data_IF_295862997018
#
_entry.id   IF_295862997018
#
_cell.length_a   1.000
_cell.length_b   1.000
_cell.length_c   1.000
_cell.angle_alpha   90.00
_cell.angle_beta   90.00
_cell.angle_gamma   90.00
#
_symmetry.space_group_name_H-M   'P 1'
#
loop_
_entity.id
_entity.type
_entity.pdbx_description
1 polymer ?
#
# COMPACT_ATOMS: atom_id res chain seq x y z
N UNK A 1 -34.08 34.81 28.14
CA UNK A 1 -32.86 34.41 28.26
C UNK A 1 -33.05 32.75 27.74
N UNK A 2 -34.18 32.24 28.73
CA UNK A 2 -34.28 30.75 28.70
C UNK A 2 -34.69 30.31 27.20
N UNK A 3 -35.83 31.22 26.44
CA UNK A 3 -36.17 30.54 25.19
C UNK A 3 -35.13 31.12 24.21
N UNK A 4 -34.07 32.22 24.15
CA UNK A 4 -33.18 32.64 23.13
C UNK A 4 -32.19 31.36 23.53
N UNK A 5 -31.63 31.02 24.76
CA UNK A 5 -30.99 30.05 24.88
C UNK A 5 -31.24 28.36 24.47
N UNK A 6 -32.28 28.21 24.10
CA UNK A 6 -32.96 27.30 23.79
C UNK A 6 -33.23 27.39 22.55
N UNK A 7 -33.13 28.02 22.09
CA UNK A 7 -32.96 28.50 20.31
C UNK A 7 -31.72 28.08 19.78
N UNK A 8 -30.56 29.07 20.65
CA UNK A 8 -29.47 28.86 19.92
C UNK A 8 -28.91 27.44 20.13
N UNK A 9 -29.67 26.51 21.08
CA UNK A 9 -29.60 25.03 21.45
C UNK A 9 -29.84 24.45 20.05
N UNK A 10 -31.16 24.15 20.00
CA UNK A 10 -31.79 24.06 18.51
C UNK A 10 -30.89 24.68 17.28
N UNK A 11 -30.71 25.63 16.90
CA UNK A 11 -29.82 25.94 15.85
C UNK A 11 -28.21 25.31 16.32
N UNK A 12 -27.67 24.75 17.22
CA UNK A 12 -26.16 24.33 17.60
C UNK A 12 -26.27 22.64 16.50
N UNK A 13 -27.70 22.16 17.35
CA UNK A 13 -27.72 20.60 17.20
C UNK A 13 -28.44 20.54 16.08
N UNK A 14 -28.63 21.05 15.07
CA UNK A 14 -29.18 21.20 13.89
C UNK A 14 -28.29 21.26 12.62
N UNK A 15 -27.20 22.31 12.81
CA UNK A 15 -25.91 22.28 12.61
C UNK A 15 -24.85 21.31 12.38
N UNK A 16 -25.17 20.66 13.82
CA UNK A 16 -24.31 19.45 14.17
C UNK A 16 -24.47 18.34 13.11
N UNK A 17 -26.07 18.25 12.89
CA UNK A 17 -26.78 17.16 12.74
C UNK A 17 -26.57 17.22 10.77
N UNK A 18 -26.73 18.67 10.30
CA UNK A 18 -26.53 18.76 9.26
C UNK A 18 -24.87 18.66 8.63
N UNK A 19 -24.11 18.85 9.84
CA UNK A 19 -22.70 18.38 9.41
C UNK A 19 -21.92 17.33 9.86
N UNK A 20 -22.86 16.21 10.16
CA UNK A 20 -22.53 14.82 10.52
C UNK A 20 -23.45 14.47 9.30
N UNK A 21 -24.48 14.53 8.92
CA UNK A 21 -25.09 14.10 7.22
C UNK A 21 -24.42 14.43 5.64
N UNK A 22 -23.47 15.63 6.02
CA UNK A 22 -22.77 16.20 4.80
C UNK A 22 -21.11 15.56 4.80
N UNK A 23 -20.71 15.05 5.97
CA UNK A 23 -19.34 14.54 6.45
C UNK A 23 -19.46 12.61 6.20
N UNK A 24 -20.85 12.27 6.78
CA UNK A 24 -20.96 11.13 6.82
C UNK A 24 -21.00 10.53 8.82
N UNK A 25 -22.05 9.74 9.12
CA UNK A 25 -22.05 9.64 10.31
C UNK A 25 -21.10 8.75 10.36
N UNK A 26 -20.28 8.13 9.95
CA UNK A 26 -19.22 7.43 10.06
C UNK A 26 -18.00 8.20 10.97
N UNK A 27 -17.40 9.24 10.74
CA UNK A 27 -17.02 10.23 11.73
C UNK A 27 -16.87 10.17 12.81
N UNK A 28 -18.54 9.97 13.49
CA UNK A 28 -18.99 9.91 14.42
C UNK A 28 -18.99 8.33 15.60
N UNK A 29 -19.53 8.11 14.46
CA UNK A 29 -19.65 6.62 15.32
C UNK A 29 -18.45 5.04 14.82
N UNK A 30 -17.79 5.73 13.92
CA UNK A 30 -16.94 5.05 13.49
C UNK A 30 -16.99 4.55 11.91
N UNK A 31 -16.05 3.45 11.85
CA UNK A 31 -15.98 3.17 9.64
C UNK A 31 -17.29 1.67 10.11
N UNK A 32 -18.03 1.85 8.79
CA UNK A 32 -18.48 0.85 8.46
C UNK A 32 -17.78 -0.52 8.42
N UNK A 33 -18.37 -1.47 9.16
CA UNK A 33 -17.48 -2.80 9.34
C UNK A 33 -19.23 -4.31 9.21
N UNK A 34 -18.33 -5.34 8.46
CA UNK A 34 -19.59 -6.21 8.69
C UNK A 34 -19.47 -6.84 10.01
N UNK A 35 -20.05 -7.97 10.44
CA UNK A 35 -19.81 -8.73 11.47
C UNK A 35 -18.66 -9.52 10.80
N UNK A 36 -17.86 -10.02 12.51
CA UNK A 36 -17.31 -10.71 12.05
C UNK A 36 -18.21 -12.64 12.07
N UNK A 37 -17.26 -13.66 11.38
CA UNK A 37 -17.48 -14.92 11.39
C UNK A 37 -16.99 -15.76 11.76
N UNK A 38 -17.35 -17.23 11.77
CA UNK A 38 -16.79 -18.33 12.72
C UNK A 38 -15.93 -18.76 11.36
N UNK A 39 -15.62 -18.09 10.19
CA UNK A 39 -14.23 -18.39 9.29
C UNK A 39 -12.95 -18.69 9.57
N UNK A 40 -12.64 -20.00 9.17
CA UNK A 40 -11.37 -20.63 9.39
C UNK A 40 -10.91 -20.84 7.69
N UNK A 41 -9.24 -20.74 7.74
CA UNK A 41 -8.60 -21.34 7.30
C UNK A 41 -7.85 -22.39 7.25
N UNK A 42 -8.03 -23.59 6.84
CA UNK A 42 -6.83 -24.73 7.02
C UNK A 42 -6.10 -24.33 6.67
N UNK A 43 -4.80 -24.92 7.80
CA UNK A 43 -3.18 -24.73 7.41
C UNK A 43 -3.05 -26.33 6.27
N UNK A 44 -3.03 -25.97 5.20
CA UNK A 44 -2.35 -26.87 4.25
C UNK A 44 -0.76 -26.04 3.37
N UNK A 45 0.47 -27.41 3.10
CA UNK A 45 1.64 -27.29 2.88
C UNK A 45 1.28 -26.17 1.70
N UNK A 46 0.53 -26.09 0.93
CA UNK A 46 0.29 -25.45 -0.51
C UNK A 46 -0.08 -23.82 -0.04
N UNK A 47 -1.51 -23.79 0.92
CA UNK A 47 -1.11 -22.56 1.31
C UNK A 47 -0.17 -21.68 2.09
N UNK A 48 0.25 -22.22 2.83
CA UNK A 48 2.08 -21.83 3.35
C UNK A 48 3.27 -21.59 2.47
N UNK A 49 2.93 -22.30 1.26
CA UNK A 49 3.72 -22.12 0.43
C UNK A 49 3.97 -21.00 -0.29
N UNK A 50 2.24 -21.04 -0.75
CA UNK A 50 1.83 -19.79 -1.67
C UNK A 50 1.78 -18.68 -0.41
N UNK A 51 1.14 -18.16 0.71
CA UNK A 51 1.16 -17.19 1.39
C UNK A 51 2.71 -17.04 1.72
N UNK A 52 3.39 -17.82 1.77
CA UNK A 52 5.08 -17.34 1.96
C UNK A 52 5.23 -16.21 0.71
N UNK A 53 4.85 -16.64 -0.61
CA UNK A 53 5.26 -15.94 -1.54
C UNK A 53 4.65 -14.65 -1.64
N UNK A 54 3.27 -14.77 -1.38
CA UNK A 54 2.72 -13.48 -1.69
C UNK A 54 3.04 -12.28 -0.87
N UNK A 55 3.26 -13.02 1.00
CA UNK A 55 3.50 -11.91 1.64
C UNK A 55 5.01 -11.42 1.25
N UNK A 56 6.39 -12.61 1.31
CA UNK A 56 7.06 -11.82 1.03
C UNK A 56 7.61 -10.98 -0.12
N UNK A 57 6.91 -11.52 -0.57
CA UNK A 57 8.18 -11.11 -2.40
C UNK A 57 6.87 -10.27 -2.97
N UNK A 58 5.34 -10.55 -3.56
CA UNK A 58 4.71 -9.92 -4.33
C UNK A 58 3.80 -8.81 -3.41
N UNK A 59 2.89 -8.91 -2.45
CA UNK A 59 2.37 -8.19 -1.82
C UNK A 59 3.81 -7.14 -0.52
N UNK A 60 4.84 -7.91 -0.45
CA UNK A 60 5.52 -7.26 0.34
C UNK A 60 5.15 -6.65 1.33
N UNK A 61 4.41 -7.50 2.40
CA UNK A 61 3.92 -6.83 3.24
C UNK A 61 4.68 -6.49 4.81
N UNK A 62 6.22 -7.52 4.78
CA UNK A 62 7.21 -7.35 5.96
C UNK A 62 7.88 -5.62 5.50
N UNK A 63 7.30 -5.27 4.03
CA UNK A 63 8.12 -3.82 3.33
C UNK A 63 7.68 -2.86 4.64
N UNK A 64 6.40 -2.54 5.26
CA UNK A 64 5.79 -2.00 5.92
C UNK A 64 5.90 -2.54 7.31
N UNK A 65 5.62 -4.09 7.27
CA UNK A 65 5.38 -3.94 8.60
C UNK A 65 6.87 -4.65 9.50
N UNK A 66 7.95 -4.30 8.67
CA UNK A 66 9.24 -4.54 9.65
C UNK A 66 9.96 -3.40 9.83
N UNK A 67 10.77 -3.09 10.73
CA UNK A 67 11.69 -2.23 11.14
C UNK A 67 12.54 -2.50 10.13
N UNK A 68 13.09 -1.74 9.52
CA UNK A 68 14.41 -1.10 8.76
C UNK A 68 15.09 -0.45 9.01
N UNK A 69 16.95 -0.69 9.10
CA UNK A 69 17.79 -0.49 8.92
C UNK A 69 18.22 0.61 7.48
N UNK A 70 17.69 2.18 7.68
CA UNK A 70 16.77 3.35 6.79
C UNK A 70 18.55 3.71 7.08
N UNK A 71 19.71 3.16 7.84
CA UNK A 71 21.07 3.80 7.24
C UNK A 71 22.46 3.06 6.59
N UNK A 72 21.71 1.58 5.85
CA UNK A 72 21.82 1.21 5.06
C UNK A 72 21.00 1.26 3.54
N UNK A 73 21.82 1.50 2.32
CA UNK A 73 20.82 1.91 1.36
C UNK A 73 20.00 0.83 0.18
N UNK A 74 20.65 -0.22 1.02
CA UNK A 74 19.20 -1.19 0.83
C UNK A 74 18.41 -1.64 1.71
N UNK A 75 18.07 -0.66 2.59
CA UNK A 75 17.40 -0.84 3.61
C UNK A 75 16.71 -2.41 4.08
N UNK A 76 17.64 -2.70 4.42
CA UNK A 76 17.19 -4.45 4.95
C UNK A 76 16.33 -4.21 6.32
N UNK A 77 15.41 -5.25 6.35
CA UNK A 77 15.10 -5.64 7.93
C UNK A 77 15.41 -5.98 9.00
N UNK A 78 15.84 -5.39 10.18
CA UNK A 78 16.54 -5.09 11.06
C UNK A 78 16.53 -6.53 11.74
N UNK A 79 17.23 -7.32 12.69
CA UNK A 79 17.71 -8.73 12.69
C UNK A 79 16.33 -8.76 13.91
N UNK A 80 15.99 -9.81 13.92
CA UNK A 80 14.30 -10.43 14.88
C UNK A 80 13.60 -9.24 14.17
N UNK A 81 13.25 -8.27 13.52
CA UNK A 81 12.11 -7.29 13.23
C UNK A 81 11.19 -7.44 12.74
N UNK A 82 11.24 -9.11 11.73
CA UNK A 82 10.25 -9.06 10.82
C UNK A 82 8.93 -9.20 11.16
N UNK A 83 8.37 -8.49 10.56
CA UNK A 83 6.05 -8.42 10.89
C UNK A 83 6.22 -7.82 12.09
N UNK A 84 7.28 -7.49 12.44
CA UNK A 84 7.17 -6.99 14.24
C UNK A 84 6.51 -5.48 13.84
N UNK A 85 6.42 -4.88 12.85
CA UNK A 85 5.52 -3.66 13.05
C UNK A 85 6.84 -2.47 12.68
N UNK A 86 6.31 -1.24 12.29
CA UNK A 86 7.35 0.07 11.94
C UNK A 86 6.91 1.24 12.27
N UNK A 87 7.66 2.04 12.70
CA UNK A 87 7.13 3.57 12.44
C UNK A 87 7.50 4.33 10.90
N UNK A 88 6.75 4.81 10.10
CA UNK A 88 6.94 4.96 9.13
C UNK A 88 7.21 6.29 9.14
N UNK A 89 8.50 6.84 8.43
CA UNK A 89 8.59 8.07 8.75
C UNK A 89 8.40 8.94 7.36
N UNK A 90 6.93 9.19 7.72
CA UNK A 90 5.78 10.08 6.43
C UNK A 90 5.43 11.48 7.52
N UNK A 91 5.95 12.44 7.96
CA UNK A 91 5.53 13.18 8.50
C UNK A 91 4.72 14.37 8.11
N UNK A 92 4.10 14.08 7.30
CA UNK A 92 3.16 14.85 6.23
C UNK A 92 2.00 14.19 6.87
N UNK A 93 1.59 12.88 6.98
CA UNK A 93 0.85 12.30 7.84
C UNK A 93 0.88 12.38 9.23
N UNK A 94 1.55 12.62 9.92
CA UNK A 94 1.84 12.56 11.38
C UNK A 94 2.39 11.06 11.54
N UNK A 95 2.07 11.10 12.75
CA UNK A 95 2.76 9.47 13.23
C UNK A 95 1.85 8.33 12.58
N UNK A 96 2.58 7.39 11.52
CA UNK A 96 1.99 6.43 10.85
C UNK A 96 3.01 5.10 10.91
N UNK A 97 2.14 4.47 12.09
CA UNK A 97 2.64 3.22 12.15
C UNK A 97 1.87 1.81 12.18
N UNK A 98 2.42 0.83 11.25
CA UNK A 98 2.58 -0.16 11.17
C UNK A 98 2.44 -1.10 11.69
N UNK A 99 1.51 -1.80 12.10
CA UNK A 99 1.35 -2.70 13.70
C UNK A 99 2.03 -3.70 13.39
N UNK A 100 2.11 -4.60 14.79
CA UNK A 100 2.80 -5.57 14.48
C UNK A 100 1.61 -7.07 14.08
N UNK A 101 2.30 -7.39 13.13
CA UNK A 101 1.31 -8.77 12.21
C UNK A 101 2.23 -10.41 12.73
N UNK A 102 2.63 -10.21 13.29
CA UNK A 102 3.62 -11.64 13.77
C UNK A 102 2.28 -12.35 14.71
N UNK A 103 2.37 -14.12 14.94
CA UNK A 103 0.92 -14.48 16.24
C UNK A 103 1.54 -14.05 17.52
N UNK A 104 2.17 -13.28 17.58
CA UNK A 104 2.22 -12.37 19.06
C UNK A 104 0.73 -12.71 19.93
N UNK A 105 0.65 -12.78 20.83
CA UNK A 105 -0.68 -12.37 21.62
C UNK A 105 -0.80 -11.51 22.34
N UNK A 106 0.00 -10.80 23.03
CA UNK A 106 -0.08 -9.30 23.40
C UNK A 106 0.10 -8.76 22.65
N UNK A 107 1.11 -8.53 21.36
CA UNK A 107 1.75 -7.26 20.74
C UNK A 107 1.23 -7.44 19.38
N UNK A 108 1.21 -8.19 18.90
CA UNK A 108 0.58 -8.98 17.16
C UNK A 108 -1.21 -9.40 17.39
N UNK A 109 -0.83 -9.98 16.08
CA UNK A 109 -2.31 -11.14 15.93
C UNK A 109 -2.41 -12.32 16.27
N UNK A 110 -1.89 -12.68 17.18
CA UNK A 110 -1.80 -13.92 17.83
C UNK A 110 -3.50 -14.43 18.47
N UNK A 111 -4.33 -13.20 18.70
CA UNK A 111 -5.34 -13.64 19.64
C UNK A 111 -6.65 -12.88 18.76
N UNK A 112 -5.97 -12.67 17.25
CA UNK A 112 -7.37 -12.45 16.40
C UNK A 112 -7.77 -13.57 15.87
N UNK A 113 -8.87 -13.53 15.53
CA UNK A 113 -9.68 -14.80 14.79
C UNK A 113 -9.27 -14.90 13.13
N UNK A 114 -9.15 -16.07 12.44
CA UNK A 114 -9.26 -15.34 10.97
C UNK A 114 -9.93 -14.76 10.22
N UNK A 115 -10.87 -14.65 10.67
CA UNK A 115 -11.38 -13.65 9.95
C UNK A 115 -11.35 -12.03 10.25
N UNK A 116 -11.45 -11.68 11.49
CA UNK A 116 -10.67 -10.58 11.72
C UNK A 116 -9.60 -9.84 11.03
N UNK A 117 -8.15 -11.22 10.57
CA UNK A 117 -7.17 -10.80 10.02
C UNK A 117 -7.66 -10.91 8.25
N UNK A 118 -8.54 -11.58 8.04
CA UNK A 118 -9.15 -11.41 6.37
C UNK A 118 -9.80 -9.98 6.29
N UNK A 119 -10.96 -9.14 7.33
CA UNK A 119 -11.34 -8.34 7.49
C UNK A 119 -10.39 -6.89 7.63
N UNK A 120 -9.21 -7.00 8.14
CA UNK A 120 -8.20 -6.13 8.07
C UNK A 120 -7.63 -6.07 7.17
N UNK A 121 -7.06 -6.93 6.56
CA UNK A 121 -6.42 -7.32 5.19
C UNK A 121 -7.46 -6.54 3.68
N UNK A 122 -9.04 -6.97 3.90
CA UNK A 122 -9.84 -6.33 2.58
C UNK A 122 -10.62 -5.47 2.49
N UNK A 123 -11.08 -4.97 4.19
CA UNK A 123 -11.91 -3.70 4.43
C UNK A 123 -10.63 -2.84 5.07
N UNK A 124 -9.71 -3.14 5.87
CA UNK A 124 -9.60 -1.88 6.59
C UNK A 124 -10.05 -1.69 7.97
N UNK A 125 -10.44 -2.30 8.53
CA UNK A 125 -10.95 -2.83 9.95
C UNK A 125 -10.54 -4.08 10.53
N UNK A 126 -9.93 -3.13 11.80
CA UNK A 126 -8.82 -3.99 13.17
C UNK A 126 -10.15 -4.80 14.11
N UNK A 127 -9.30 -5.56 14.87
CA UNK A 127 -10.14 -6.53 15.85
C UNK A 127 -10.76 -5.49 16.48
N UNK A 128 -10.55 -4.41 17.07
CA UNK A 128 -11.55 -3.61 17.54
C UNK A 128 -12.36 -2.90 16.94
N UNK A 129 -12.52 -3.22 15.79
CA UNK A 129 -13.57 -2.04 15.33
C UNK A 129 -13.04 -0.84 14.43
N UNK A 130 -12.07 -0.74 14.55
CA UNK A 130 -11.25 1.00 14.45
C UNK A 130 -10.74 0.79 12.92
N UNK A 131 -10.69 1.98 12.22
CA UNK A 131 -10.57 2.09 10.87
C UNK A 131 -8.86 1.70 10.66
N UNK A 132 -8.38 0.97 9.54
CA UNK A 132 -6.71 0.66 8.94
C UNK A 132 -6.35 2.60 8.05
N UNK A 133 -5.37 3.40 8.70
CA UNK A 133 -4.76 4.73 7.95
C UNK A 133 -4.49 3.60 5.91
N UNK A 134 -5.18 3.54 4.94
CA UNK A 134 -5.38 3.48 3.58
C UNK A 134 -3.73 3.75 2.83
N UNK A 135 -2.63 3.66 3.87
CA UNK A 135 -1.70 3.47 3.15
C UNK A 135 -1.52 1.72 3.39
N UNK A 136 -2.30 1.19 4.52
CA UNK A 136 -2.54 -0.78 4.42
C UNK A 136 -3.58 -0.58 3.00
N UNK A 137 -3.00 -1.06 1.87
CA UNK A 137 -3.18 -1.42 0.23
C UNK A 137 -5.05 -2.00 0.88
N UNK A 138 -5.52 -2.25 1.77
CA UNK A 138 -7.03 -2.53 1.29
C UNK A 138 -8.03 -2.58 0.47
N UNK A 139 -7.91 -1.64 -0.15
CA UNK A 139 -8.58 -1.10 -1.56
C UNK A 139 -8.13 -1.93 -2.72
N UNK A 140 -7.13 -2.50 -2.72
CA UNK A 140 -6.35 -3.44 -3.48
C UNK A 140 -6.67 -4.82 -3.03
N UNK A 141 -6.15 -5.05 -2.20
CA UNK A 141 -6.60 -6.51 -1.76
C UNK A 141 -7.52 -6.91 -1.25
N UNK A 142 -8.99 -5.84 -1.26
CA UNK A 142 -10.19 -6.58 -1.22
C UNK A 142 -10.99 -7.23 -1.97
N UNK A 143 -9.99 -7.11 -3.28
CA UNK A 143 -9.90 -7.87 -4.32
C UNK A 143 -9.20 -9.53 -4.89
N UNK A 144 -8.61 -9.71 -3.57
CA UNK A 144 -8.14 -10.83 -3.23
C UNK A 144 -8.56 -12.21 -3.87
N UNK A 145 -7.76 -13.00 -4.55
CA UNK A 145 -8.31 -14.18 -4.92
C UNK A 145 -8.92 -15.11 -3.25
N UNK A 146 -10.03 -15.90 -2.95
CA UNK A 146 -10.47 -16.49 -1.38
C UNK A 146 -8.85 -17.41 -0.76
N UNK A 147 -8.27 -17.92 -1.85
CA UNK A 147 -7.25 -18.66 -1.89
C UNK A 147 -6.50 -17.62 -1.60
N UNK A 148 -5.91 -17.05 -2.30
CA UNK A 148 -4.57 -16.35 -2.07
C UNK A 148 -5.09 -15.36 -0.33
N UNK A 149 -6.01 -15.09 0.21
CA UNK A 149 -6.06 -14.47 1.67
C UNK A 149 -6.46 -15.64 2.19
N UNK A 150 -6.95 -16.69 2.10
CA UNK A 150 -7.04 -17.68 2.91
C UNK A 150 -5.05 -18.50 2.93
N UNK A 151 -4.35 -18.17 1.87
CA UNK A 151 -2.97 -18.60 1.89
C UNK A 151 -2.16 -17.88 3.33
N UNK A 152 -2.46 -16.25 2.66
CA UNK A 152 -1.74 -15.02 3.74
C UNK A 152 -1.87 -15.39 4.99
N UNK A 153 -3.21 -15.09 5.25
CA UNK A 153 -3.73 -15.41 6.65
C UNK A 153 -3.25 -16.75 7.69
N UNK A 154 -3.23 -17.85 7.04
CA UNK A 154 -2.67 -19.05 7.29
C UNK A 154 -0.96 -19.29 7.32
N UNK A 155 -0.05 -18.46 6.38
CA UNK A 155 1.42 -18.05 6.09
C UNK A 155 1.64 -17.25 8.02
N UNK A 156 0.60 -15.97 7.79
CA UNK A 156 0.99 -14.72 9.11
C UNK A 156 1.08 -15.47 10.48
N UNK A 157 0.26 -16.68 10.51
CA UNK A 157 -0.04 -17.56 11.75
C UNK A 157 1.04 -18.27 11.90
N UNK A 158 1.81 -18.63 11.17
CA UNK A 158 3.01 -19.94 11.08
C UNK A 158 4.49 -18.98 11.04
N UNK A 159 4.27 -17.78 11.02
CA UNK A 159 6.02 -17.20 10.94
C UNK A 159 6.33 -17.19 12.74
N UNK A 160 7.66 -17.16 13.42
CA UNK A 160 7.93 -16.95 14.10
C UNK A 160 7.08 -15.11 14.93
N UNK A 161 6.63 -15.79 16.32
CA UNK A 161 5.82 -14.41 17.09
C UNK A 161 6.86 -13.67 17.64
N UNK A 162 7.12 -12.27 17.42
CA UNK A 162 7.69 -11.32 17.84
C UNK A 162 7.22 -10.35 19.19
N UNK A 163 7.51 -10.65 20.44
CA UNK A 163 6.86 -9.92 21.39
C UNK A 163 7.29 -8.16 21.05
N UNK A 164 6.57 -7.18 20.39
CA UNK A 164 7.25 -6.04 20.32
C UNK A 164 6.16 -4.97 20.43
N UNK A 165 5.87 -4.17 21.43
CA UNK A 165 5.18 -2.81 21.59
C UNK A 165 5.81 -1.93 20.84
N UNK A 166 4.67 -1.46 20.08
CA UNK A 166 4.59 -0.04 19.06
C UNK A 166 3.94 1.05 19.80
N UNK A 167 4.38 2.12 19.44
CA UNK A 167 3.09 3.32 19.85
C UNK A 167 1.91 2.62 18.96
N UNK A 168 0.43 3.59 18.78
CA UNK A 168 -0.35 3.90 17.88
C UNK A 168 -0.20 5.01 16.70
N UNK A 169 -0.64 4.96 15.59
CA UNK A 169 -0.70 5.94 14.55
C UNK A 169 -1.90 7.11 15.24
N UNK A 170 -1.04 8.64 15.14
CA UNK A 170 -1.72 9.66 15.78
C UNK A 170 -1.46 10.23 14.18
N UNK A 171 -2.33 10.58 13.54
CA UNK A 171 -2.54 10.90 12.55
C UNK A 171 -3.16 12.75 12.34
N UNK A 172 -2.79 13.34 11.47
CA UNK A 172 -3.03 15.23 11.76
C UNK A 172 -4.48 15.03 11.36
N UNK A 173 -4.85 16.15 11.74
CA UNK A 173 -6.48 16.45 11.92
C UNK A 173 -6.30 17.74 10.26
N UNK A 174 -7.61 17.34 9.48
CA UNK A 174 -8.58 16.23 9.81
C UNK A 174 -8.29 14.86 9.69
N UNK A 175 -7.51 14.33 9.29
CA UNK A 175 -7.16 12.81 8.53
C UNK A 175 -7.42 11.93 9.77
N UNK A 176 -7.53 12.19 10.64
CA UNK A 176 -7.56 11.28 11.99
C UNK A 176 -8.87 11.41 12.35
N UNK A 177 -9.74 11.93 11.81
CA UNK A 177 -11.54 11.80 11.94
C UNK A 177 -11.59 11.05 10.36
N UNK A 178 -11.23 11.77 9.40
CA UNK A 178 -11.91 11.52 7.64
C UNK A 178 -11.68 10.05 7.54
N UNK A 179 -10.72 9.17 8.25
CA UNK A 179 -9.87 7.95 8.57
C UNK A 179 -11.21 6.76 8.50
N UNK A 180 -12.04 7.50 9.39
CA UNK A 180 -13.55 6.45 9.73
C UNK A 180 -14.53 6.38 8.84
N UNK A 181 -14.13 7.52 7.40
CA UNK A 181 -15.32 7.19 6.44
C UNK A 181 -14.35 6.40 5.05
N UNK A 182 -13.50 5.93 5.39
CA UNK A 182 -12.44 5.13 4.14
C UNK A 182 -13.01 3.64 4.64
N UNK A 183 -12.98 2.96 5.37
CA UNK A 183 -13.14 1.43 4.92
C UNK A 183 -14.72 1.38 4.67
N UNK A 184 -14.93 0.14 4.32
CA UNK A 184 -15.71 0.01 3.52
C UNK A 184 -16.20 -1.38 3.82
N UNK A 185 -17.48 -2.24 4.08
CA UNK A 185 -17.57 -3.44 4.32
C UNK A 185 -17.39 -4.31 2.88
N UNK A 186 -16.75 -5.27 2.76
CA UNK A 186 -16.70 -5.58 1.59
C UNK A 186 -18.43 -6.86 0.95
N UNK A 187 -18.86 -6.75 0.32
CA UNK A 187 -20.27 -6.98 -0.43
C UNK A 187 -20.25 -8.50 -0.39
N UNK A 188 -20.95 -8.89 -0.40
CA UNK A 188 -21.35 -10.73 -0.80
C UNK A 188 -21.37 -10.52 -2.42
N UNK A 189 -20.32 -11.71 -2.42
CA UNK A 189 -19.60 -11.85 -4.30
C UNK A 189 -19.28 -13.41 -4.32
N UNK A 190 -19.46 -13.43 -5.80
CA UNK A 190 -19.09 -14.87 -6.10
C UNK A 190 -17.59 -15.38 -5.44
N UNK A 191 -16.94 -16.58 -5.39
CA UNK A 191 -15.87 -16.65 -5.16
C UNK A 191 -14.76 -16.51 -5.98
N UNK A 192 -13.94 -15.70 -5.46
CA UNK A 192 -12.09 -15.11 -6.22
C UNK A 192 -11.35 -15.90 -6.71
N UNK A 193 -11.81 -16.37 -7.73
CA UNK A 193 -10.64 -18.28 -7.92
C UNK A 193 -9.57 -17.04 -9.39
N UNK A 194 -8.42 -18.03 -9.49
CA UNK A 194 -7.22 -17.46 -10.35
C UNK A 194 -8.08 -17.63 -11.43
N UNK A 195 -8.79 -19.10 -11.80
CA UNK A 195 -9.44 -19.84 -13.12
C UNK A 195 -10.22 -18.73 -14.33
N UNK A 196 -10.24 -17.79 -13.42
CA UNK A 196 -10.89 -16.56 -14.67
C UNK A 196 -10.18 -15.90 -15.65
N UNK A 197 -8.69 -15.93 -14.84
CA UNK A 197 -7.50 -15.01 -15.60
C UNK A 197 -6.80 -16.46 -16.33
N UNK A 198 -7.28 -16.63 -17.43
CA UNK A 198 -6.88 -17.24 -18.83
C UNK A 198 -5.28 -16.76 -19.57
N UNK A 199 -4.98 -15.31 -19.34
CA UNK A 199 -4.23 -14.59 -20.45
C UNK A 199 -3.22 -14.37 -19.48
N UNK A 200 -1.71 -14.24 -19.71
CA UNK A 200 -0.99 -13.79 -19.02
C UNK A 200 -1.06 -12.24 -18.70
N UNK A 201 -1.53 -11.11 -19.12
CA UNK A 201 -2.08 -9.82 -19.38
C UNK A 201 -3.25 -9.61 -18.18
N UNK A 202 -4.03 -10.93 -18.34
CA UNK A 202 -5.22 -10.65 -17.01
C UNK A 202 -4.98 -11.56 -15.82
N UNK A 203 -3.49 -12.29 -15.57
CA UNK A 203 -2.99 -12.52 -14.51
C UNK A 203 -2.04 -11.22 -14.10
N UNK A 204 -1.56 -10.58 -14.85
CA UNK A 204 -0.60 -9.86 -14.26
C UNK A 204 -1.19 -8.32 -14.08
N UNK A 205 -2.66 -8.14 -14.36
CA UNK A 205 -3.24 -7.04 -14.09
C UNK A 205 -3.86 -7.66 -12.64
N UNK A 206 -3.85 -8.94 -12.36
CA UNK A 206 -3.80 -8.98 -10.55
C UNK A 206 -2.81 -8.98 -9.97
N UNK A 207 -1.68 -8.95 -10.54
CA UNK A 207 -0.49 -9.39 -9.23
C UNK A 207 -0.33 -7.88 -9.37
N UNK A 208 -0.59 -6.76 -10.84
CA UNK A 208 -0.07 -5.00 -10.13
C UNK A 208 -1.07 -4.64 -10.23
N UNK A 209 -2.40 -4.80 -9.89
CA UNK A 209 -3.54 -4.11 -9.23
C UNK A 209 -3.86 -4.36 -7.82
N UNK A 210 -3.72 -5.75 -7.56
CA UNK A 210 -4.31 -6.63 -6.23
C UNK A 210 -3.63 -6.33 -5.63
N UNK A 211 -2.48 -7.35 -5.85
CA UNK A 211 -1.56 -8.04 -4.65
C UNK A 211 -0.35 -7.19 -4.54
N UNK A 212 0.55 -6.55 -5.43
CA UNK A 212 1.94 -5.90 -5.31
C UNK A 212 1.17 -4.60 -5.45
N UNK A 213 -0.14 -3.49 -6.21
CA UNK A 213 -0.62 -2.54 -5.48
C UNK A 213 0.61 -1.53 -6.77
N UNK A 214 0.96 -1.47 -7.82
CA UNK A 214 2.23 -0.84 -8.27
C UNK A 214 1.66 0.36 -8.98
N UNK A 215 0.70 0.48 -9.65
CA UNK A 215 -0.52 1.45 -9.17
C UNK A 215 -0.48 2.87 -8.37
N UNK A 216 -0.58 2.78 -6.91
CA UNK A 216 -0.53 3.34 -5.53
C UNK A 216 0.75 4.42 -5.83
N UNK A 217 2.17 3.62 -6.68
CA UNK A 217 2.86 4.56 -5.95
C UNK A 217 3.48 5.45 -7.58
N UNK A 218 2.71 4.76 -8.95
CA UNK A 218 3.06 4.68 -10.61
C UNK A 218 1.72 5.67 -10.55
N UNK A 219 0.87 5.86 -10.58
CA UNK A 219 -0.42 6.86 -10.75
C UNK A 219 -0.07 8.35 -9.60
N UNK A 220 -0.04 9.55 -10.77
CA UNK A 220 -0.03 10.24 -9.61
C UNK A 220 -1.80 10.25 -8.73
N UNK A 221 -1.59 11.02 -7.77
CA UNK A 221 -2.57 11.76 -7.07
C UNK A 221 -2.64 13.19 -7.07
N UNK A 222 -4.09 13.71 -6.86
CA UNK A 222 -4.16 14.99 -6.40
C UNK A 222 -3.42 15.21 -4.48
N UNK A 223 -3.97 16.30 -4.55
CA UNK A 223 -4.16 16.61 -2.97
C UNK A 223 -5.12 16.26 -1.90
N UNK A 224 -5.95 15.81 -2.58
CA UNK A 224 -6.76 14.54 -1.68
C UNK A 224 -6.71 12.90 -1.89
N UNK A 225 -5.10 13.21 -2.35
CA UNK A 225 -5.22 11.39 -2.32
C UNK A 225 -5.59 10.47 -4.28
N UNK A 226 -6.57 11.38 -4.43
CA UNK A 226 -6.74 10.68 -5.81
C UNK A 226 -6.15 10.73 -6.81
N UNK A 227 -6.21 9.55 -7.33
CA UNK A 227 -5.71 9.31 -8.84
C UNK A 227 -6.05 9.98 -9.54
N UNK A 228 -5.34 10.69 -10.74
CA UNK A 228 -5.44 11.81 -11.72
C UNK A 228 -6.18 10.89 -12.85
N UNK A 229 -7.21 11.45 -13.64
CA UNK A 229 -8.43 10.59 -14.63
C UNK A 229 -7.24 10.75 -15.45
N UNK A 230 -7.17 9.13 -16.36
CA UNK A 230 -5.99 8.86 -17.41
C UNK A 230 -4.80 8.53 -17.52
N UNK A 231 -3.86 8.72 -16.23
CA UNK A 231 -3.18 8.55 -15.34
C UNK A 231 -2.42 7.63 -15.16
N UNK A 232 -3.19 6.94 -15.01
CA UNK A 232 -2.78 4.91 -14.66
C UNK A 232 -1.53 4.36 -15.20
N UNK A 233 -0.71 4.38 -13.96
CA UNK A 233 0.84 3.90 -14.43
C UNK A 233 1.79 5.20 -15.06
N UNK A 234 1.20 6.77 -15.11
CA UNK A 234 1.88 7.34 -15.80
C UNK A 234 3.20 7.97 -14.76
N UNK A 235 3.30 7.56 -13.56
CA UNK A 235 4.54 8.39 -12.55
C UNK A 235 4.35 9.27 -12.03
N UNK A 236 4.69 9.86 -11.32
CA UNK A 236 4.91 11.44 -10.60
C UNK A 236 4.52 11.43 -9.73
N UNK A 237 3.87 9.77 -8.30
CA UNK A 237 3.99 10.35 -6.76
C UNK A 237 5.29 10.62 -6.27
N UNK A 238 5.42 11.69 -5.11
CA UNK A 238 6.29 11.92 -4.66
C UNK A 238 6.60 10.86 -3.60
N UNK A 239 8.17 10.91 -3.32
CA UNK A 239 8.08 9.56 -1.91
C UNK A 239 9.70 10.31 -1.08
N UNK A 240 9.62 10.44 -0.14
CA UNK A 240 10.80 11.12 0.82
C UNK A 240 11.64 10.06 0.70
N UNK A 241 12.97 10.55 1.27
CA UNK A 241 13.95 9.44 1.48
C UNK A 241 13.81 8.79 2.57
N UNK A 242 13.64 7.65 3.04
CA UNK A 242 13.57 7.21 4.52
C UNK A 242 14.57 7.83 5.93
N UNK A 243 16.67 7.74 4.81
CA UNK A 243 17.33 8.36 5.69
C UNK A 243 17.38 9.32 5.74
N UNK A 244 16.95 10.44 4.77
CA UNK A 244 16.97 12.04 4.44
C UNK A 244 15.76 12.28 4.15
N UNK A 245 14.76 12.93 5.15
CA UNK A 245 13.44 13.27 4.43
C UNK A 245 13.60 14.50 3.85
N UNK A 246 14.82 14.96 3.79
CA UNK A 246 14.29 16.44 3.20
C UNK A 246 14.79 16.50 1.60
N UNK A 247 15.00 15.34 1.44
CA UNK A 247 15.34 14.38 0.05
C UNK A 247 13.50 13.63 -0.46
N UNK A 248 13.81 13.95 -1.70
CA UNK A 248 12.02 13.44 -2.75
C UNK A 248 12.85 13.24 -3.80
N UNK A 249 11.79 11.87 -4.29
CA UNK A 249 12.15 10.99 -5.35
C UNK A 249 10.74 10.81 -6.20
N UNK A 250 10.74 11.10 -7.36
CA UNK A 250 9.71 10.74 -7.66
C UNK A 250 9.39 9.48 -8.76
N UNK A 251 8.26 8.77 -8.55
CA UNK A 251 8.08 7.57 -9.34
C UNK A 251 7.95 7.59 -10.56
N UNK A 252 8.58 7.03 -11.94
CA UNK A 252 8.66 6.91 -13.09
C UNK A 252 7.42 6.60 -13.37
N UNK A 253 7.24 6.70 -14.58
CA UNK A 253 5.98 6.17 -15.81
C UNK A 253 6.85 5.18 -16.06
N UNK A 254 5.59 3.61 -16.02
CA UNK A 254 6.19 2.52 -16.18
C UNK A 254 4.73 1.96 -17.37
N UNK A 255 3.96 3.02 -17.94
CA UNK A 255 3.15 2.43 -19.56
C UNK A 255 4.37 2.38 -20.73
N UNK A 256 3.52 1.75 -21.25
CA UNK A 256 4.56 1.71 -22.82
C UNK A 256 4.51 2.90 -23.71
N UNK A 257 4.28 4.24 -22.98
CA UNK A 257 4.60 5.21 -24.25
C UNK A 257 6.22 5.30 -23.67
N UNK A 258 6.79 6.49 -24.95
CA UNK A 258 8.01 6.38 -25.15
C UNK A 258 8.45 7.53 -24.05
N UNK A 259 7.91 8.21 -23.01
CA UNK A 259 8.08 8.95 -21.59
C UNK A 259 8.07 8.09 -20.94
N UNK A 260 7.68 6.63 -20.78
CA UNK A 260 7.49 5.38 -19.88
C UNK A 260 8.86 3.96 -20.41
N UNK A 261 8.41 3.05 -20.49
CA UNK A 261 8.90 1.69 -20.43
C UNK A 261 8.83 1.57 -21.94
N UNK A 262 8.63 2.26 -22.99
CA UNK A 262 8.33 1.99 -24.38
C UNK A 262 9.81 1.20 -24.87
N UNK A 263 10.51 1.54 -24.84
CA UNK A 263 12.21 1.40 -24.68
C UNK A 263 12.55 -0.45 -23.75
N UNK A 264 11.72 -0.81 -23.50
CA UNK A 264 11.99 -1.84 -22.58
C UNK A 264 11.71 -3.55 -23.89
N UNK A 265 12.13 -4.12 -23.37
CA UNK A 265 11.73 -5.91 -23.58
C UNK A 265 11.85 -6.93 -22.34
N UNK A 266 11.19 -7.62 -22.90
CA UNK A 266 10.87 -8.59 -21.89
C UNK A 266 12.24 -9.04 -20.95
N UNK A 267 13.47 -8.94 -21.81
CA UNK A 267 14.61 -9.71 -20.94
C UNK A 267 14.93 -8.08 -20.08
N UNK A 268 14.60 -7.01 -20.39
CA UNK A 268 15.32 -6.21 -20.13
C UNK A 268 14.50 -5.76 -18.33
N UNK A 269 13.12 -5.94 -18.52
CA UNK A 269 12.41 -5.66 -17.37
C UNK A 269 12.47 -6.60 -16.45
N UNK A 270 12.66 -7.93 -16.80
CA UNK A 270 13.23 -9.49 -15.61
C UNK A 270 14.03 -8.96 -14.86
N UNK A 271 15.49 -8.83 -15.97
CA UNK A 271 16.78 -8.19 -15.50
C UNK A 271 16.31 -6.75 -14.54
N UNK A 272 15.87 -5.91 -14.51
CA UNK A 272 15.80 -4.90 -13.94
C UNK A 272 14.77 -5.45 -12.38
N UNK A 273 13.42 -6.01 -12.68
CA UNK A 273 12.81 -6.42 -11.45
C UNK A 273 14.09 -7.57 -10.46
N UNK A 274 14.70 -8.52 -10.86
CA UNK A 274 15.69 -9.09 -10.41
C UNK A 274 16.97 -8.88 -9.49
N UNK A 275 17.51 -7.21 -10.28
CA UNK A 275 18.82 -6.62 -10.15
C UNK A 275 18.42 -5.62 -8.96
N UNK A 276 17.32 -5.30 -9.68
CA UNK A 276 17.06 -3.54 -9.01
C UNK A 276 17.71 -2.48 -10.02
N UNK A 277 18.51 -2.96 -11.47
CA UNK A 277 19.30 -1.85 -11.70
C UNK A 277 18.77 -1.91 -13.19
N UNK A 278 18.53 -0.92 -13.78
CA UNK A 278 18.31 -0.37 -15.47
C UNK A 278 19.36 0.17 -15.98
N UNK A 279 20.08 -0.82 -16.64
CA UNK A 279 21.44 -0.60 -17.65
C UNK A 279 22.78 -0.55 -16.31
N UNK A 280 22.75 0.71 -15.93
CA UNK A 280 23.74 0.95 -15.08
C UNK A 280 23.28 1.78 -13.36
N UNK A 281 22.09 2.20 -13.92
CA UNK A 281 21.18 2.75 -12.63
C UNK A 281 20.71 1.98 -11.55
N UNK A 282 20.67 1.98 -10.69
CA UNK A 282 20.63 1.35 -9.46
C UNK A 282 19.06 2.26 -9.18
N UNK A 283 17.63 1.41 -9.39
CA UNK A 283 16.57 1.72 -8.61
C UNK A 283 16.73 2.64 -7.14
N UNK A 284 15.37 2.72 -6.89
CA UNK A 284 15.62 3.99 -5.71
C UNK A 284 14.82 2.44 -4.74
N UNK A 285 15.14 2.36 -3.46
CA UNK A 285 14.83 0.87 -2.51
C UNK A 285 13.53 1.65 -2.02
N UNK A 286 12.64 2.89 -2.20
CA UNK A 286 11.39 3.15 -1.72
C UNK A 286 10.59 1.84 -2.62
N UNK A 287 10.96 1.57 -3.99
CA UNK A 287 10.67 -0.09 -4.59
C UNK A 287 10.40 -0.70 -3.64
N UNK A 288 9.91 -1.27 -3.46
CA UNK A 288 10.40 -2.96 -2.62
C UNK A 288 10.92 -4.06 -3.79
N UNK A 289 12.04 -3.78 -4.03
CA UNK A 289 12.66 -4.53 -5.24
C UNK A 289 13.41 -5.61 -4.16
N UNK A 290 13.67 -5.38 -3.16
CA UNK A 290 14.28 -6.64 -2.75
C UNK A 290 13.35 -7.71 -2.41
N UNK A 291 11.94 -7.47 -2.14
CA UNK A 291 11.08 -8.55 -2.59
C UNK A 291 10.71 -8.65 -3.31
N UNK A 292 10.55 -7.98 -4.68
CA UNK A 292 10.00 -8.32 -6.13
C UNK A 292 11.13 -9.42 -6.74
N UNK A 293 12.25 -8.87 -6.53
CA UNK A 293 13.16 -9.94 -6.92
C UNK A 293 12.94 -11.28 -6.80
N UNK A 294 12.43 -11.65 -6.05
CA UNK A 294 12.19 -13.30 -5.86
C UNK A 294 10.73 -13.26 -6.19
N UNK A 295 10.15 -12.25 -7.28
CA UNK A 295 8.76 -13.35 -7.94
C UNK A 295 9.58 -14.45 -9.15
N UNK A 296 8.42 -14.96 -9.50
CA UNK A 296 8.60 -16.40 -10.23
C UNK A 296 8.94 -14.94 -11.63
N UNK A 297 9.69 -15.71 -12.66
CA UNK A 297 9.92 -15.42 -14.04
C UNK A 297 8.68 -15.60 -13.81
N UNK A 298 7.73 -16.27 -14.35
CA UNK A 298 6.31 -16.62 -14.80
C UNK A 298 5.59 -15.35 -14.67
N UNK A 299 5.48 -15.30 -13.46
CA UNK A 299 4.37 -14.19 -12.66
C UNK A 299 4.89 -12.44 -13.19
N UNK A 300 6.26 -12.22 -13.07
CA UNK A 300 7.31 -11.26 -13.79
C UNK A 300 6.91 -11.40 -15.49
N UNK A 301 6.38 -12.04 -16.34
CA UNK A 301 6.04 -12.27 -17.76
C UNK A 301 4.55 -11.58 -17.43
N UNK A 302 3.92 -11.92 -16.60
CA UNK A 302 2.17 -11.56 -16.48
C UNK A 302 2.55 -10.19 -16.42
N UNK A 303 3.36 -9.95 -15.16
CA UNK A 303 3.10 -8.68 -15.04
C UNK A 303 3.79 -7.54 -16.50
N UNK A 304 4.61 -8.09 -17.01
CA UNK A 304 5.51 -7.29 -18.28
C UNK A 304 4.37 -7.25 -19.21
N UNK A 305 3.47 -8.55 -19.68
CA UNK A 305 2.37 -8.59 -20.55
C UNK A 305 1.30 -7.77 -20.12
N UNK A 306 1.09 -7.26 -18.84
CA UNK A 306 0.19 -6.72 -18.53
C UNK A 306 0.28 -4.94 -18.70
N UNK A 307 1.79 -4.80 -18.18
CA UNK A 307 2.07 -3.47 -18.63
C UNK A 307 2.51 -3.03 -19.67
N UNK A 308 2.50 -4.14 -20.49
CA UNK A 308 2.58 -3.85 -22.09
C UNK A 308 1.30 -3.96 -22.54
N UNK A 309 -0.06 -4.05 -22.02
CA UNK A 309 -1.47 -3.33 -22.69
C UNK A 309 -2.05 -2.14 -22.14
N UNK A 310 -1.74 -2.00 -21.05
CA UNK A 310 -1.99 -0.41 -20.41
C UNK A 310 -1.89 0.42 -21.50
N UNK A 311 -3.00 1.57 -21.49
CA UNK A 311 -3.26 2.49 -22.29
C UNK A 311 -1.39 4.08 -22.35
N UNK A 312 -0.78 4.00 -23.02
CA UNK A 312 0.39 4.66 -23.20
C UNK A 312 -0.30 6.15 -22.41
N UNK A 313 0.65 6.76 -21.46
CA UNK A 313 0.79 8.04 -20.88
C UNK A 313 1.32 8.78 -21.19
N UNK A 314 1.63 9.86 -21.75
CA UNK A 314 2.26 10.62 -22.00
C UNK A 314 2.86 11.96 -20.89
N UNK A 315 3.88 11.46 -19.72
CA UNK A 315 4.31 12.19 -18.84
C UNK A 315 5.51 11.72 -18.51
N UNK A 316 6.69 12.73 -19.11
CA UNK A 316 7.60 12.48 -18.76
C UNK A 316 8.32 13.12 -17.34
N UNK A 317 8.80 11.89 -16.67
CA UNK A 317 9.13 12.14 -15.16
C UNK A 317 10.92 11.68 -15.06
N UNK A 318 11.41 12.93 -14.61
CA UNK A 318 12.78 12.56 -14.66
C UNK A 318 12.84 13.33 -12.70
N UNK A 319 14.17 11.93 -12.54
CA UNK A 319 15.00 12.71 -10.83
C UNK A 319 16.12 12.89 -11.01
N UNK A 320 16.24 13.41 -12.60
CA UNK A 320 18.22 13.46 -12.49
C UNK A 320 18.13 15.51 -13.26
N UNK A 321 16.63 15.54 -14.03
CA UNK A 321 16.59 16.76 -14.36
C UNK A 321 16.82 18.13 -13.29
N UNK A 322 16.90 19.58 -13.56
CA UNK A 322 16.76 20.27 -12.53
C UNK A 322 14.92 20.34 -12.11
N UNK A 323 14.55 20.86 -10.57
CA UNK A 323 13.45 20.46 -10.30
C UNK A 323 12.40 21.90 -11.09
N UNK A 324 11.39 20.97 -11.37
CA UNK A 324 10.52 21.99 -12.32
C UNK A 324 8.67 21.43 -12.01
N UNK A 325 8.06 22.11 -11.73
CA UNK A 325 6.63 22.07 -11.91
C UNK A 325 5.94 21.45 -13.04
N UNK A 326 5.63 20.27 -12.57
CA UNK A 326 5.01 19.43 -14.31
C UNK A 326 3.69 20.25 -14.44
N UNK A 327 3.40 20.22 -15.85
CA UNK A 327 2.66 20.86 -16.48
C UNK A 327 1.55 19.76 -17.00
N UNK A 328 1.91 18.43 -16.58
CA UNK A 328 0.72 17.50 -16.58
C UNK A 328 0.38 17.29 -15.56
N UNK A 329 0.58 16.98 -14.14
CA UNK A 329 0.65 16.14 -12.72
C UNK A 329 0.28 17.10 -12.17
N UNK A 330 0.99 18.30 -12.28
CA UNK A 330 0.98 19.40 -11.14
C UNK A 330 1.94 19.45 -10.16
N UNK A 331 2.42 18.47 -9.88
CA UNK A 331 3.75 17.66 -8.72
C UNK A 331 5.05 18.37 -9.26
N UNK A 332 6.53 18.40 -8.43
CA UNK A 332 7.62 19.03 -8.59
C UNK A 332 8.21 17.77 -8.89
N UNK A 333 8.77 17.70 -10.09
CA UNK A 333 9.76 16.53 -10.30
C UNK A 333 11.18 16.64 -10.51
N UNK A 334 12.24 15.91 -10.69
CA UNK A 334 13.73 16.97 -11.17
C UNK A 334 14.31 16.20 -9.43
N UNK A 335 15.94 16.26 -9.56
CA UNK A 335 16.65 16.41 -8.39
C UNK A 335 17.02 14.96 -7.20
N UNK A 336 15.59 14.04 -7.38
CA UNK A 336 16.05 12.64 -6.90
C UNK A 336 16.88 12.23 -6.57
N UNK A 337 17.72 11.40 -7.71
CA UNK A 337 18.79 11.41 -7.97
C UNK A 337 20.04 11.77 -7.34
N UNK A 338 20.05 13.19 -7.58
CA UNK A 338 20.95 14.23 -7.16
C UNK A 338 20.92 14.67 -5.49
N UNK A 339 19.72 14.57 -5.12
CA UNK A 339 19.76 14.82 -3.60
C UNK A 339 20.20 13.53 -2.87
N UNK A 340 20.62 12.68 -3.21
CA UNK A 340 21.17 11.86 -3.10
C UNK A 340 22.55 11.92 -1.62
N UNK A 341 23.07 11.41 -0.53
CA UNK A 341 24.46 11.72 -0.46
C UNK A 341 25.71 11.68 -1.46
N UNK A 342 27.11 12.38 -1.83
CA UNK A 342 27.72 11.77 -2.35
C UNK A 342 27.93 10.33 -1.79
N UNK A 343 28.20 9.35 -2.52
CA UNK A 343 28.88 8.09 -2.27
C UNK A 343 30.17 8.22 -1.47
N UNK A 344 30.49 7.83 -0.41
CA UNK A 344 31.36 8.75 0.66
C UNK A 344 32.56 8.25 0.04
N UNK A 345 33.49 9.09 -0.15
CA UNK A 345 34.95 8.42 -0.61
C UNK A 345 35.90 7.48 0.48
#
# INVERSE_FOLDING_TARGET
>A
MKKILLGILALLVLLAGAAITAVGWQVVLGPDARAVTNRTFERTDARLARGQYLVENVASCFHCHSEHDVSDPAMPVKAGMKGAGWAMPIPELGKVVAPNITPDNETGIGTWTDDEIARAIQEGVNKQGKPLFPIMPYMNFRNFDDEDLASIVVYLRSIPAVSHTRERSELITPLNILVNTMPKPLPAHEPRTAAARTTPAARGEYLVRTVAGCQDCHTPADERGQFLPGMDFGGGGLFHDPADLSKTTASLNITPAPSGIAHYDESLFLQTMKTGTVVSRRLNPIMPIENYRNMTDDDLRDVWAYLRSVAPVTHRVSNTDAAAKCPVCGQTHGLGDLNKAPEGK
#
